data_IF_172600558223
#
_entry.id   IF_172600558223
#
_cell.length_a   1.000
_cell.length_b   1.000
_cell.length_c   1.000
_cell.angle_alpha   90.00
_cell.angle_beta   90.00
_cell.angle_gamma   90.00
#
_symmetry.space_group_name_H-M   'P 1'
#
loop_
_entity.id
_entity.type
_entity.pdbx_description
1 polymer ?
#
# COMPACT_ATOMS: atom_id res chain seq x y z
N UNK A 1 31.63 23.26 -6.52
CA UNK A 1 31.05 21.88 -6.76
C UNK A 1 29.58 22.53 -6.81
N UNK A 2 28.87 22.59 -8.42
CA UNK A 2 27.65 21.94 -8.13
C UNK A 2 26.66 22.07 -7.25
N UNK A 3 26.23 22.80 -6.66
CA UNK A 3 25.07 22.08 -5.55
C UNK A 3 23.75 22.15 -6.69
N UNK A 4 23.59 20.74 -7.14
CA UNK A 4 22.57 20.52 -7.96
C UNK A 4 21.45 20.88 -6.95
N UNK A 5 20.30 21.78 -7.90
CA UNK A 5 19.72 22.41 -7.35
C UNK A 5 18.27 20.71 -6.75
N UNK A 6 18.14 20.17 -6.89
CA UNK A 6 17.90 19.17 -6.89
C UNK A 6 17.62 18.69 -5.28
N UNK A 7 19.72 18.63 -5.10
CA UNK A 7 20.44 18.35 -3.92
C UNK A 7 19.59 19.12 -2.76
N UNK A 8 19.49 20.77 -2.57
CA UNK A 8 19.06 21.41 -1.69
C UNK A 8 18.04 21.04 -1.78
N UNK A 9 16.76 20.93 -2.30
CA UNK A 9 15.81 20.66 -2.05
C UNK A 9 15.65 19.50 -1.53
N UNK A 10 15.80 18.54 -2.09
CA UNK A 10 15.61 16.82 -1.11
C UNK A 10 16.28 17.54 0.46
N UNK A 11 17.57 17.83 0.83
CA UNK A 11 18.15 18.30 1.56
C UNK A 11 16.63 19.27 2.85
N UNK A 12 16.25 20.11 2.05
CA UNK A 12 15.36 21.02 2.89
C UNK A 12 14.20 20.58 3.19
N UNK A 13 13.55 19.40 2.31
CA UNK A 13 12.19 18.65 2.50
C UNK A 13 12.74 17.29 3.82
N UNK A 14 14.08 16.98 3.73
CA UNK A 14 14.57 16.12 4.78
C UNK A 14 14.31 16.94 5.90
N UNK A 15 14.64 18.23 6.38
CA UNK A 15 14.95 18.84 7.31
C UNK A 15 13.61 19.18 8.09
N UNK A 16 12.25 19.19 7.11
CA UNK A 16 11.11 19.30 7.65
C UNK A 16 10.50 18.21 7.51
N UNK A 17 11.18 16.83 7.68
CA UNK A 17 10.04 15.43 7.77
C UNK A 17 8.88 15.30 8.72
N UNK A 18 9.12 16.05 10.02
CA UNK A 18 7.36 16.47 10.33
C UNK A 18 6.39 17.11 9.89
N UNK A 19 6.65 18.06 8.65
CA UNK A 19 5.60 18.46 8.02
C UNK A 19 5.23 18.09 6.48
N UNK A 20 6.56 17.01 6.29
CA UNK A 20 6.21 16.64 4.97
C UNK A 20 5.04 15.15 5.38
N UNK A 21 5.73 14.64 6.54
CA UNK A 21 4.53 13.34 7.03
C UNK A 21 2.96 13.90 7.12
N UNK A 22 2.98 15.23 8.15
CA UNK A 22 1.04 15.72 7.89
C UNK A 22 1.00 16.01 6.98
N UNK A 23 1.27 16.44 5.80
CA UNK A 23 1.11 16.77 4.50
C UNK A 23 0.83 15.26 3.55
N UNK A 24 1.37 14.47 3.98
CA UNK A 24 1.23 12.83 3.55
C UNK A 24 -0.07 12.38 3.64
N UNK A 25 -0.19 12.14 5.04
CA UNK A 25 -1.42 11.91 5.74
C UNK A 25 -2.65 13.07 5.85
N UNK A 26 -2.34 14.23 5.70
CA UNK A 26 -3.73 14.99 5.26
C UNK A 26 -4.12 14.65 3.74
N UNK A 27 -3.09 14.59 2.62
CA UNK A 27 -3.42 13.82 1.36
C UNK A 27 -4.17 12.56 1.48
N UNK A 28 -3.83 11.75 2.59
CA UNK A 28 -4.43 10.40 2.49
C UNK A 28 -5.65 10.67 2.80
N UNK A 29 -5.89 11.49 3.96
CA UNK A 29 -7.40 11.73 4.45
C UNK A 29 -8.48 11.95 3.26
N UNK A 30 -7.73 12.96 3.05
CA UNK A 30 -8.42 13.49 1.44
C UNK A 30 -8.85 13.01 0.63
N UNK A 31 -8.05 12.03 -0.02
CA UNK A 31 -8.08 10.59 -1.23
C UNK A 31 -8.88 9.73 -0.84
N UNK A 32 -8.96 9.45 0.64
CA UNK A 32 -9.95 8.47 1.38
C UNK A 32 -11.18 8.77 1.30
N UNK A 33 -11.30 10.32 1.80
CA UNK A 33 -12.79 10.90 2.12
C UNK A 33 -13.45 11.16 0.73
N UNK A 34 -12.48 11.40 -0.59
CA UNK A 34 -13.11 11.68 -1.71
C UNK A 34 -13.29 10.24 -2.48
N UNK A 35 -12.94 9.12 -1.93
CA UNK A 35 -13.17 7.55 -2.47
C UNK A 35 -14.63 7.49 -1.39
N UNK A 36 -14.89 8.07 -0.78
CA UNK A 36 -16.17 7.59 -0.19
C UNK A 36 -16.88 8.64 -0.67
N UNK A 37 -16.91 9.56 -1.23
CA UNK A 37 -18.23 10.84 -1.83
C UNK A 37 -17.91 10.31 -3.25
N UNK A 38 -17.33 10.02 -4.23
CA UNK A 38 -17.35 9.56 -5.32
C UNK A 38 -17.70 8.06 -5.23
N UNK A 39 -18.98 8.13 -5.57
CA UNK A 39 -18.96 6.75 -5.98
C UNK A 39 -19.76 6.47 -7.69
N UNK A 40 -19.24 5.58 -8.55
CA UNK A 40 -19.89 4.82 -9.74
C UNK A 40 -21.07 4.76 -9.65
N UNK A 41 -21.88 5.13 -10.40
CA UNK A 41 -23.52 5.59 -10.52
C UNK A 41 -24.03 4.14 -11.36
N UNK A 42 -23.28 3.26 -12.29
CA UNK A 42 -23.31 1.84 -12.56
C UNK A 42 -22.80 0.78 -11.64
N UNK A 43 -23.64 0.58 -10.78
CA UNK A 43 -22.83 -1.27 -10.23
C UNK A 43 -22.90 -2.28 -11.56
N UNK A 44 -21.66 -2.75 -11.27
CA UNK A 44 -21.65 -3.99 -12.49
C UNK A 44 -21.26 -5.50 -11.55
N UNK A 45 -21.01 -5.39 -10.12
CA UNK A 45 -21.03 -6.00 -9.21
C UNK A 45 -21.61 -5.74 -8.21
N UNK A 46 -22.55 -6.53 -7.60
CA UNK A 46 -23.57 -6.62 -6.00
C UNK A 46 -22.52 -6.07 -4.86
N UNK A 47 -22.47 -4.69 -4.42
CA UNK A 47 -21.68 -3.95 -3.70
C UNK A 47 -20.98 -2.84 -3.94
N UNK A 48 -20.81 -2.77 -5.34
CA UNK A 48 -19.73 -1.42 -5.93
C UNK A 48 -20.63 -0.24 -5.59
N UNK A 49 -22.33 -0.26 -5.50
CA UNK A 49 -22.49 1.22 -5.01
C UNK A 49 -22.38 1.18 -3.54
N UNK A 50 -21.43 0.82 -2.61
CA UNK A 50 -21.33 1.24 -1.50
C UNK A 50 -20.08 1.86 -1.39
N UNK A 51 -19.70 2.87 -0.65
CA UNK A 51 -18.30 3.65 -0.85
C UNK A 51 -17.59 2.79 -0.07
N UNK A 52 -15.54 2.51 -0.49
CA UNK A 52 -15.31 1.57 0.21
C UNK A 52 -15.04 0.52 -0.07
N UNK A 53 -16.29 -0.11 -0.86
CA UNK A 53 -16.58 -1.69 -1.36
C UNK A 53 -14.78 -2.06 -1.82
N UNK A 54 -14.27 -1.72 -2.67
CA UNK A 54 -13.33 -1.74 -3.48
C UNK A 54 -11.90 -2.23 -2.52
N UNK A 55 -12.26 -0.51 -1.31
CA UNK A 55 -10.84 -0.69 -0.76
C UNK A 55 -11.07 -2.33 0.14
N UNK A 56 -11.94 -2.34 0.86
CA UNK A 56 -12.56 -3.35 1.82
C UNK A 56 -12.16 -4.72 0.94
N UNK A 57 -12.56 -5.02 -0.14
CA UNK A 57 -12.15 -5.92 -0.83
C UNK A 57 -10.98 -6.20 -1.31
N UNK A 58 -9.85 -5.31 -1.98
CA UNK A 58 -8.52 -5.68 -2.04
C UNK A 58 -7.71 -5.83 -0.66
N UNK A 59 -8.00 -5.11 0.24
CA UNK A 59 -7.83 -5.35 1.45
C UNK A 59 -7.77 -7.23 2.27
N UNK A 60 -8.72 -7.40 1.62
CA UNK A 60 -9.42 -9.17 2.47
C UNK A 60 -8.65 -9.77 1.36
N UNK A 61 -8.61 -9.31 -0.63
CA UNK A 61 -7.98 -10.29 -1.52
C UNK A 61 -6.46 -10.47 -1.15
N UNK A 62 -5.54 -9.16 -0.33
CA UNK A 62 -4.25 -9.36 -0.62
C UNK A 62 -3.89 -10.06 0.60
N UNK A 63 -4.51 -9.83 1.90
CA UNK A 63 -4.30 -10.72 2.80
C UNK A 63 -4.85 -12.71 2.40
N UNK A 64 -5.32 -12.57 2.19
CA UNK A 64 -5.70 -14.15 1.06
C UNK A 64 -4.53 -14.60 0.22
N UNK A 65 -4.10 -13.57 -0.47
CA UNK A 65 -3.23 -13.67 -1.45
C UNK A 65 -1.61 -13.70 -0.77
N UNK A 66 -1.59 -13.25 0.30
CA UNK A 66 -0.61 -13.20 1.28
C UNK A 66 -0.32 -14.76 1.80
N UNK A 67 -1.26 -15.06 2.41
CA UNK A 67 -1.41 -16.52 3.08
C UNK A 67 -1.45 -17.50 2.37
N UNK A 68 -1.44 -17.53 1.12
CA UNK A 68 -1.55 -18.54 -0.05
C UNK A 68 -0.16 -18.36 -0.29
N UNK A 69 0.37 -17.59 -0.85
CA UNK A 69 1.76 -17.53 -1.17
C UNK A 69 2.42 -18.20 -0.24
N UNK A 70 2.26 -17.61 1.01
CA UNK A 70 2.81 -18.41 2.40
C UNK A 70 2.81 -19.47 2.39
N UNK A 71 1.78 -19.89 2.45
CA UNK A 71 1.42 -21.47 2.53
C UNK A 71 2.29 -22.16 0.87
N UNK A 72 2.16 -21.77 -0.10
CA UNK A 72 2.98 -22.31 -1.13
C UNK A 72 4.05 -22.47 -1.10
N UNK A 73 4.82 -21.59 -0.51
CA UNK A 73 6.41 -20.96 0.14
C UNK A 73 6.70 -22.11 0.61
N UNK A 74 6.46 -22.29 1.25
CA UNK A 74 6.05 -23.60 2.26
C UNK A 74 6.01 -25.07 1.86
N UNK A 75 4.98 -25.27 0.70
CA UNK A 75 5.11 -26.41 0.48
C UNK A 75 5.86 -26.70 -0.82
N UNK A 76 6.55 -25.38 -1.68
CA UNK A 76 7.44 -25.91 -3.01
C UNK A 76 8.58 -25.55 -2.59
N UNK A 77 9.09 -24.39 -1.86
CA UNK A 77 10.30 -24.25 -1.39
C UNK A 77 10.89 -24.76 0.27
N UNK A 78 10.26 -25.25 0.85
CA UNK A 78 10.68 -25.75 2.32
C UNK A 78 11.27 -27.36 2.10
N UNK A 79 12.85 -26.76 2.49
CA UNK A 79 13.51 -27.36 2.90
C UNK A 79 13.97 -27.71 4.06
N UNK A 80 14.18 -29.16 4.06
CA UNK A 80 14.43 -29.79 5.50
C UNK A 80 15.41 -28.78 6.63
N UNK A 81 15.57 -28.31 7.47
CA UNK A 81 16.48 -27.60 7.88
C UNK A 81 17.89 -28.01 8.45
N UNK A 82 17.63 -29.81 7.91
CA UNK A 82 19.26 -30.36 7.95
C UNK A 82 20.00 -30.30 6.68
N UNK A 83 19.47 -29.73 5.73
CA UNK A 83 19.69 -30.29 4.20
C UNK A 83 21.11 -29.25 3.83
N UNK A 84 21.56 -28.74 4.80
CA UNK A 84 22.93 -27.72 4.90
C UNK A 84 24.32 -28.54 5.74
N UNK A 85 23.29 -29.44 6.82
CA UNK A 85 24.49 -29.98 7.74
C UNK A 85 24.08 -31.61 7.28
N UNK A 86 24.95 -31.80 5.95
CA UNK A 86 25.85 -33.08 4.97
C UNK A 86 26.38 -32.61 3.90
#
# INVERSE_FOLDING_TARGET
METSTLGELLGKARQNLGFWKKVMYIIMILLVGLNVLIYPHTPHFPGEGKPGYWAVFALIATVLMVRICKGAAHTILGKKEGYYDR
#
